data_IF_526329897514
#
_entry.id   IF_526329897514
#
_cell.length_a   1.000
_cell.length_b   1.000
_cell.length_c   1.000
_cell.angle_alpha   90.00
_cell.angle_beta   90.00
_cell.angle_gamma   90.00
#
_symmetry.space_group_name_H-M   'P 1'
#
loop_
_entity.id
_entity.type
_entity.pdbx_description
1 polymer ?
#
# COMPACT_ATOMS: atom_id res chain seq x y z
N UNK A 1 8.15 -10.93 5.59
CA UNK A 1 8.28 -10.32 6.62
C UNK A 1 8.22 -11.70 7.69
N UNK A 2 7.10 -11.76 8.19
CA UNK A 2 6.86 -12.85 9.05
C UNK A 2 7.84 -13.96 9.02
N UNK A 3 8.03 -15.10 7.94
CA UNK A 3 8.92 -16.34 7.98
C UNK A 3 10.10 -15.99 8.50
N UNK A 4 11.07 -15.08 8.02
CA UNK A 4 12.46 -14.89 8.87
C UNK A 4 12.10 -14.24 10.63
N UNK A 5 10.85 -13.84 10.60
CA UNK A 5 10.66 -13.57 12.49
C UNK A 5 10.33 -14.77 12.89
N UNK A 6 9.43 -15.68 12.38
CA UNK A 6 9.25 -16.64 13.00
C UNK A 6 10.35 -18.01 13.05
N UNK A 7 11.36 -17.57 11.80
CA UNK A 7 12.50 -18.50 11.74
C UNK A 7 13.48 -18.40 12.82
N UNK A 8 13.62 -17.04 13.40
CA UNK A 8 14.50 -16.66 14.26
C UNK A 8 14.06 -16.70 15.42
N UNK A 9 12.51 -16.78 15.70
CA UNK A 9 12.15 -17.03 17.16
C UNK A 9 11.87 -19.02 17.41
N UNK A 10 11.86 -19.58 16.28
CA UNK A 10 11.65 -20.89 16.70
C UNK A 10 12.46 -21.48 16.58
N UNK A 11 13.68 -21.27 15.89
CA UNK A 11 15.04 -21.77 15.94
C UNK A 11 16.33 -21.15 16.51
N UNK A 12 16.03 -19.87 17.10
CA UNK A 12 16.67 -19.91 18.07
C UNK A 12 16.48 -18.62 19.23
N UNK A 13 15.14 -18.86 19.63
CA UNK A 13 14.78 -18.77 20.45
C UNK A 13 15.04 -16.82 20.89
N UNK A 14 14.69 -16.16 19.44
CA UNK A 14 15.06 -14.72 19.28
C UNK A 14 13.61 -13.83 18.55
N UNK A 15 12.87 -12.84 20.11
CA UNK A 15 11.83 -12.90 19.83
C UNK A 15 11.59 -11.42 19.27
N UNK A 16 13.15 -10.78 18.99
CA UNK A 16 12.93 -9.07 18.60
C UNK A 16 12.32 -9.10 17.26
N UNK A 17 12.37 -9.46 16.24
CA UNK A 17 11.61 -9.30 15.17
C UNK A 17 10.53 -9.81 14.96
N UNK A 18 10.14 -11.10 15.99
CA UNK A 18 8.78 -11.14 15.97
C UNK A 18 7.94 -10.18 17.25
N UNK A 19 8.52 -9.29 17.38
CA UNK A 19 7.82 -8.41 18.36
C UNK A 19 7.79 -7.16 17.44
N UNK A 20 8.49 -6.79 17.02
CA UNK A 20 8.31 -5.91 15.93
C UNK A 20 7.81 -6.14 14.63
N UNK A 21 7.22 -7.26 14.00
CA UNK A 21 6.45 -7.64 12.94
C UNK A 21 5.39 -6.78 12.46
N UNK A 22 4.16 -6.54 13.57
CA UNK A 22 3.33 -6.14 13.59
C UNK A 22 3.02 -4.64 12.73
N UNK A 23 4.54 -3.99 13.65
CA UNK A 23 4.31 -2.54 13.60
C UNK A 23 5.48 -2.25 12.07
N UNK A 24 5.97 -3.38 11.89
CA UNK A 24 6.68 -3.35 10.66
C UNK A 24 5.82 -3.19 9.51
N UNK A 25 5.22 -4.76 9.55
CA UNK A 25 4.20 -5.18 8.41
C UNK A 25 2.89 -3.88 8.29
N UNK A 26 2.10 -3.62 9.35
CA UNK A 26 1.38 -2.22 9.11
C UNK A 26 1.59 -0.68 8.69
N UNK A 27 2.74 -0.93 8.23
CA UNK A 27 3.48 0.17 7.66
C UNK A 27 3.05 -0.08 5.82
N UNK A 28 3.25 -1.30 5.27
CA UNK A 28 2.93 -1.49 4.23
C UNK A 28 1.26 -1.86 4.06
N UNK A 29 0.81 -2.46 4.96
CA UNK A 29 -0.75 -3.07 4.68
C UNK A 29 -1.52 -1.51 4.45
N UNK A 30 -1.44 -0.53 5.07
CA UNK A 30 -2.11 0.82 5.21
C UNK A 30 -1.40 1.27 4.40
N UNK A 31 -0.53 1.63 3.61
CA UNK A 31 -0.29 1.67 2.65
C UNK A 31 -0.80 1.27 1.01
N UNK A 32 -1.20 0.09 1.34
CA UNK A 32 -1.98 -0.65 0.32
C UNK A 32 -3.25 -0.67 0.12
N UNK A 33 -3.88 -0.36 1.71
CA UNK A 33 -5.45 -0.11 1.85
C UNK A 33 -5.72 0.95 1.45
N UNK A 34 -4.81 2.37 1.65
CA UNK A 34 -4.86 3.57 1.25
C UNK A 34 -5.39 3.45 -0.29
N UNK A 35 -4.18 2.80 -1.19
CA UNK A 35 -3.77 2.98 -2.59
C UNK A 35 -5.23 1.91 -3.09
N UNK A 36 -5.92 0.72 -2.40
CA UNK A 36 -7.16 0.24 -2.89
C UNK A 36 -8.42 1.22 -2.69
N UNK A 37 -8.42 1.57 -1.40
CA UNK A 37 -9.58 2.43 -1.40
C UNK A 37 -9.25 3.64 -2.49
N UNK A 38 -8.12 4.53 -2.73
CA UNK A 38 -8.07 5.69 -3.34
C UNK A 38 -8.61 5.20 -5.01
N UNK A 39 -7.98 3.75 -5.58
CA UNK A 39 -8.43 3.36 -6.70
C UNK A 39 -10.15 2.58 -7.19
N UNK A 40 -10.50 2.64 -5.63
CA UNK A 40 -11.97 2.24 -5.37
C UNK A 40 -13.02 3.05 -5.78
N UNK A 41 -12.76 4.20 -5.44
CA UNK A 41 -13.77 5.69 -4.73
C UNK A 41 -13.32 5.98 -5.98
N UNK A 42 -12.20 6.55 -7.26
CA UNK A 42 -11.97 7.18 -8.57
C UNK A 42 -12.51 6.34 -9.76
N UNK A 43 -12.46 4.96 -9.83
CA UNK A 43 -13.10 4.16 -10.69
C UNK A 43 -14.62 3.61 -10.54
N UNK A 44 -15.01 3.80 -9.44
CA UNK A 44 -16.59 2.78 -9.11
C UNK A 44 -17.44 4.11 -9.26
N UNK A 45 -18.70 4.07 -9.58
CA UNK A 45 -19.74 4.94 -9.65
C UNK A 45 -20.60 4.88 -8.52
N UNK A 46 -20.48 6.10 -7.59
CA UNK A 46 -21.49 5.95 -6.84
C UNK A 46 -22.73 6.07 -6.92
N UNK A 47 -23.04 7.45 -8.41
CA UNK A 47 -24.33 7.82 -8.86
C UNK A 47 -24.34 9.20 -7.71
N UNK A 48 -23.64 9.75 -7.06
CA UNK A 48 -23.75 10.95 -7.17
C UNK A 48 -22.64 11.87 -7.80
N UNK A 49 -23.82 12.95 -8.83
CA UNK A 49 -22.93 13.90 -9.40
C UNK A 49 -21.66 14.73 -9.23
N UNK A 50 -21.81 14.98 -7.29
CA UNK A 50 -20.56 15.61 -6.90
C UNK A 50 -19.13 14.49 -7.10
N UNK A 51 -19.47 13.19 -6.81
CA UNK A 51 -18.41 12.08 -6.60
C UNK A 51 -18.20 11.95 -8.25
N UNK A 52 -18.85 11.97 -9.11
CA UNK A 52 -18.43 11.76 -10.73
C UNK A 52 -17.77 12.85 -10.83
N UNK A 53 -17.87 14.29 -11.13
CA UNK A 53 -16.93 15.30 -11.17
C UNK A 53 -15.09 15.36 -9.96
N UNK A 54 -15.97 14.64 -8.91
CA UNK A 54 -14.12 14.02 -8.17
C UNK A 54 -13.61 13.24 -9.03
N UNK A 55 -13.93 11.98 -9.47
CA UNK A 55 -13.52 11.14 -10.30
C UNK A 55 -12.98 11.47 -11.35
N UNK A 56 -13.62 12.55 -12.20
CA UNK A 56 -12.88 12.60 -13.18
C UNK A 56 -12.09 13.40 -13.12
N UNK A 57 -12.01 14.71 -12.21
CA UNK A 57 -11.09 15.08 -11.56
C UNK A 57 -9.18 14.99 -11.38
N UNK A 58 -9.79 13.61 -10.71
CA UNK A 58 -8.87 12.59 -10.16
C UNK A 58 -8.23 12.05 -11.41
N UNK A 59 -8.74 11.31 -12.61
CA UNK A 59 -8.48 10.64 -13.57
C UNK A 59 -7.58 11.70 -14.47
N UNK A 60 -8.48 12.57 -14.28
CA UNK A 60 -7.85 14.32 -15.65
C UNK A 60 -6.12 13.79 -15.21
N UNK A 61 -6.25 14.51 -13.98
CA UNK A 61 -4.58 14.58 -13.26
C UNK A 61 -3.38 13.45 -13.34
N UNK A 62 -4.46 12.51 -13.04
CA UNK A 62 -3.33 11.30 -13.58
C UNK A 62 -2.87 10.93 -14.63
N UNK A 63 -3.54 11.08 -16.18
CA UNK A 63 -3.50 11.19 -17.48
C UNK A 63 -2.54 12.02 -17.86
N UNK A 64 -2.75 13.45 -16.88
CA UNK A 64 -1.79 14.67 -17.70
C UNK A 64 -0.39 15.06 -17.07
N UNK A 65 -0.32 14.22 -16.02
CA UNK A 65 0.63 14.32 -14.74
C UNK A 65 1.87 13.08 -14.92
N UNK A 66 3.00 13.44 -15.48
CA UNK A 66 4.16 11.99 -15.34
C UNK A 66 4.30 11.64 -13.40
N UNK A 67 4.41 12.37 -12.89
CA UNK A 67 4.33 12.51 -11.25
C UNK A 67 3.09 11.89 -10.95
N UNK A 68 2.08 11.84 -11.16
CA UNK A 68 0.55 11.18 -11.05
C UNK A 68 0.51 9.67 -11.05
N UNK A 69 1.29 9.54 -12.67
CA UNK A 69 1.29 8.11 -13.07
C UNK A 69 2.68 7.38 -12.47
N UNK A 70 3.61 8.43 -12.03
CA UNK A 70 4.53 7.31 -11.60
C UNK A 70 4.07 6.97 -10.36
N UNK A 71 3.48 7.71 -9.10
CA UNK A 71 2.80 7.58 -8.48
C UNK A 71 1.99 6.36 -8.04
N UNK A 72 1.19 6.62 -9.18
CA UNK A 72 0.38 5.18 -9.21
C UNK A 72 0.93 3.78 -9.24
N UNK A 73 2.19 3.41 -10.78
CA UNK A 73 3.10 2.49 -11.48
C UNK A 73 3.49 2.07 -9.94
N UNK A 74 4.42 3.27 -9.26
CA UNK A 74 5.13 2.99 -7.73
C UNK A 74 3.95 2.02 -6.77
N UNK A 75 2.81 2.56 -6.60
CA UNK A 75 1.96 1.78 -5.28
C UNK A 75 1.14 0.93 -6.47
N UNK A 76 0.86 0.33 -7.30
CA UNK A 76 0.23 -0.71 -8.55
C UNK A 76 1.46 -1.83 -8.08
N UNK A 77 2.83 -1.53 -8.45
CA UNK A 77 3.61 -2.78 -8.77
C UNK A 77 4.06 -3.03 -7.35
N UNK A 78 3.87 -1.96 -6.64
CA UNK A 78 3.94 -2.44 -5.36
C UNK A 78 6.01 -2.25 -4.69
N UNK A 79 6.54 -1.63 -3.85
CA UNK A 79 8.12 -1.56 -3.33
C UNK A 79 8.20 -2.98 -3.03
N UNK A 80 9.79 -3.53 -2.98
CA UNK A 80 10.17 -4.53 -3.17
C UNK A 80 10.11 -5.03 -1.03
N UNK A 81 9.95 -6.00 -1.18
CA UNK A 81 10.04 -6.74 0.55
C UNK A 81 11.09 -7.24 0.91
N UNK A 82 12.18 -6.50 1.76
CA UNK A 82 13.01 -6.47 2.71
C UNK A 82 12.92 -7.11 3.93
N UNK A 83 14.15 -8.03 4.43
CA UNK A 83 14.48 -8.35 5.73
C UNK A 83 14.59 -7.11 6.38
N UNK A 84 15.18 -5.97 5.97
CA UNK A 84 15.71 -4.85 6.95
C UNK A 84 14.35 -3.83 7.29
N UNK A 85 13.04 -4.65 6.98
CA UNK A 85 11.85 -3.32 7.21
C UNK A 85 11.56 -4.39 8.42
N UNK A 86 11.59 -5.27 9.00
CA UNK A 86 11.46 -5.52 10.17
C UNK A 86 12.56 -4.74 11.18
#
# INVERSE_FOLDING_TARGET
MLAPALSALVRRNQAELADAYSAAALRRVWRYTHFSWWMTTMLHTTGDPFDAQLQRSQLHWLYSSDAAAMGLAENYTGPPLRVSDL
#
